data_IF_419996449920
#
_entry.id   IF_419996449920
#
_cell.length_a   1.000
_cell.length_b   1.000
_cell.length_c   1.000
_cell.angle_alpha   90.00
_cell.angle_beta   90.00
_cell.angle_gamma   90.00
#
_symmetry.space_group_name_H-M   'P 1'
#
loop_
_entity.id
_entity.type
_entity.pdbx_description
1 polymer ?
#
# COMPACT_ATOMS: atom_id res chain seq x y z
N UNK A 1 -15.84 60.18 -21.01
CA UNK A 1 -15.57 59.38 -19.33
C UNK A 1 -14.93 58.44 -19.96
N UNK A 2 -13.44 58.28 -18.83
CA UNK A 2 -12.13 57.01 -19.01
C UNK A 2 -12.93 56.51 -17.50
N UNK A 3 -13.39 55.34 -16.96
CA UNK A 3 -11.46 54.87 -16.66
C UNK A 3 -11.71 52.93 -17.21
N UNK A 4 -11.19 51.61 -17.53
CA UNK A 4 -9.58 52.27 -16.57
C UNK A 4 -9.02 50.62 -17.03
N UNK A 5 -8.25 50.42 -17.34
CA UNK A 5 -6.88 49.21 -17.47
C UNK A 5 -6.68 48.59 -16.28
N UNK A 6 -7.27 47.09 -16.40
CA UNK A 6 -7.02 46.38 -15.84
C UNK A 6 -6.26 44.80 -16.54
N UNK A 7 -4.97 44.07 -15.75
CA UNK A 7 -4.12 44.55 -14.53
C UNK A 7 -3.88 43.28 -14.22
N UNK A 8 -2.57 42.47 -14.89
CA UNK A 8 -2.23 41.44 -14.96
C UNK A 8 -1.76 41.19 -12.82
N UNK A 9 -2.99 40.43 -12.57
CA UNK A 9 -2.55 39.70 -11.01
C UNK A 9 -1.51 38.64 -11.60
N UNK A 10 -0.21 38.51 -11.57
CA UNK A 10 0.75 37.52 -11.61
C UNK A 10 0.60 36.78 -10.20
N UNK A 11 0.77 35.85 -10.56
CA UNK A 11 0.67 34.23 -9.40
C UNK A 11 2.09 34.92 -8.97
N UNK A 12 2.06 34.60 -7.32
CA UNK A 12 2.73 34.77 -6.43
C UNK A 12 4.31 33.57 -7.04
N UNK A 13 5.70 34.19 -6.94
CA UNK A 13 6.71 33.34 -7.59
C UNK A 13 6.87 31.98 -6.42
N UNK A 14 7.53 31.05 -6.81
CA UNK A 14 8.04 29.84 -6.18
C UNK A 14 9.10 30.22 -5.33
N UNK A 15 8.81 30.37 -4.09
CA UNK A 15 10.06 30.60 -3.25
C UNK A 15 10.56 29.48 -3.21
N UNK A 16 11.62 29.78 -3.29
CA UNK A 16 12.87 28.83 -3.75
C UNK A 16 13.03 28.03 -1.99
N UNK A 17 13.40 26.78 -1.89
CA UNK A 17 13.38 26.96 -0.34
C UNK A 17 14.96 26.91 0.22
N UNK A 18 14.79 28.32 1.24
CA UNK A 18 16.34 28.78 2.18
C UNK A 18 16.76 27.45 2.02
N UNK A 19 18.17 28.14 2.14
CA UNK A 19 19.32 27.55 1.81
C UNK A 19 19.63 27.16 3.14
N UNK A 20 19.85 26.10 4.04
CA UNK A 20 20.45 25.15 5.55
C UNK A 20 21.17 26.30 5.22
N UNK A 21 21.28 26.72 6.70
CA UNK A 21 22.73 27.43 7.45
C UNK A 21 24.01 26.47 6.94
N UNK A 22 25.02 26.75 6.30
CA UNK A 22 26.30 26.54 6.22
C UNK A 22 26.99 26.09 7.26
N UNK A 23 26.80 26.61 8.49
CA UNK A 23 27.31 26.51 9.60
C UNK A 23 26.66 25.54 11.03
N UNK A 24 25.50 24.61 10.97
CA UNK A 24 24.80 23.95 11.27
C UNK A 24 26.12 23.03 11.39
N UNK A 25 26.44 22.67 12.61
CA UNK A 25 27.96 21.18 12.84
C UNK A 25 27.09 20.02 12.14
N UNK A 26 27.30 19.65 11.34
CA UNK A 26 26.74 18.81 10.00
C UNK A 26 26.16 17.24 11.40
N UNK A 27 25.12 17.29 11.56
CA UNK A 27 24.17 16.31 12.13
C UNK A 27 25.02 15.27 11.95
N UNK A 28 25.18 14.54 12.93
CA UNK A 28 25.75 12.49 13.04
C UNK A 28 24.24 12.30 11.33
N UNK A 29 25.32 11.70 10.60
CA UNK A 29 24.14 11.23 9.44
C UNK A 29 22.56 9.89 10.19
N UNK A 30 23.34 9.39 11.37
CA UNK A 30 22.48 8.48 11.93
C UNK A 30 21.62 8.54 12.60
N UNK A 31 21.46 10.50 12.94
CA UNK A 31 20.51 10.89 13.56
C UNK A 31 19.15 11.43 12.93
N UNK A 32 19.71 11.42 11.62
CA UNK A 32 18.72 12.03 10.56
C UNK A 32 17.47 11.31 9.74
N UNK A 33 16.77 12.19 9.43
CA UNK A 33 15.36 11.08 8.58
C UNK A 33 16.32 10.95 7.67
N UNK A 34 15.35 9.84 6.86
CA UNK A 34 15.72 9.56 5.32
C UNK A 34 15.24 10.57 4.55
N UNK A 35 14.27 11.27 4.60
CA UNK A 35 14.38 12.91 4.00
C UNK A 35 15.28 13.55 4.05
N UNK A 36 15.73 13.55 4.70
CA UNK A 36 16.92 14.65 5.61
C UNK A 36 18.44 14.25 4.74
N UNK A 37 18.15 12.98 4.88
CA UNK A 37 19.92 12.36 4.37
C UNK A 37 19.79 12.84 2.81
N UNK A 38 18.61 12.50 2.10
CA UNK A 38 18.16 12.60 0.42
C UNK A 38 18.37 13.79 0.00
N UNK A 39 17.58 15.04 0.93
CA UNK A 39 18.01 16.49 0.47
C UNK A 39 19.20 17.18 0.66
N UNK A 40 20.14 16.30 1.19
CA UNK A 40 21.66 16.81 1.87
C UNK A 40 22.35 15.77 0.72
N UNK A 41 21.70 15.25 -0.24
CA UNK A 41 22.56 14.43 -1.43
C UNK A 41 23.17 13.28 -1.25
N UNK A 42 22.93 12.79 0.67
CA UNK A 42 23.41 11.58 0.82
C UNK A 42 22.26 10.11 0.40
N UNK A 43 23.30 9.10 0.18
CA UNK A 43 22.36 7.54 0.10
C UNK A 43 23.17 6.74 0.70
N UNK A 44 21.79 6.71 1.44
CA UNK A 44 21.54 6.07 3.02
C UNK A 44 21.96 4.39 2.96
N UNK A 45 22.48 3.35 3.89
CA UNK A 45 22.48 2.19 3.57
C UNK A 45 20.69 1.42 2.90
N UNK A 46 19.93 2.38 3.76
CA UNK A 46 18.11 1.99 3.29
C UNK A 46 18.07 1.78 1.96
N UNK A 47 18.13 3.37 1.72
CA UNK A 47 18.38 3.49 0.17
C UNK A 47 18.98 2.90 -0.96
N UNK A 48 19.72 2.42 -0.42
CA UNK A 48 20.98 1.25 -1.17
C UNK A 48 20.26 0.12 -1.15
N UNK A 49 19.29 -0.42 -0.20
CA UNK A 49 18.68 -1.71 0.40
C UNK A 49 17.43 -1.46 -0.92
N UNK A 50 16.58 -0.47 -1.03
CA UNK A 50 15.34 -0.39 -1.68
C UNK A 50 16.00 -0.58 -2.96
N UNK A 51 17.11 0.26 -3.48
CA UNK A 51 17.05 0.17 -4.94
C UNK A 51 17.63 -1.39 -5.12
N UNK A 52 18.35 -2.11 -4.59
CA UNK A 52 18.94 -3.61 -5.20
C UNK A 52 17.41 -4.43 -4.98
N UNK A 53 16.64 -4.09 -4.26
CA UNK A 53 15.24 -4.50 -3.65
C UNK A 53 14.37 -4.34 -5.22
N UNK A 54 14.47 -3.33 -5.45
CA UNK A 54 13.87 -2.63 -6.75
C UNK A 54 14.01 -2.71 -7.68
N UNK A 55 15.43 -3.40 -8.19
CA UNK A 55 16.28 -2.83 -9.41
C UNK A 55 16.55 -1.45 -9.94
N UNK A 56 16.56 -0.45 -9.08
CA UNK A 56 16.60 0.82 -9.33
C UNK A 56 18.03 1.49 -8.94
N UNK A 57 18.03 2.50 -9.43
CA UNK A 57 20.17 3.68 -9.13
C UNK A 57 19.71 3.72 -7.80
N UNK A 58 20.54 3.46 -6.65
CA UNK A 58 20.39 4.23 -5.51
C UNK A 58 20.23 6.31 -5.38
N UNK A 59 20.21 6.56 -6.50
CA UNK A 59 20.73 8.03 -6.70
C UNK A 59 19.19 8.49 -7.24
N UNK A 60 18.82 7.40 -7.94
CA UNK A 60 16.79 7.60 -8.52
C UNK A 60 15.69 7.69 -7.02
N UNK A 61 16.64 6.59 -6.02
CA UNK A 61 15.70 6.57 -4.34
C UNK A 61 15.72 7.75 -4.33
N UNK A 62 16.96 8.11 -3.71
CA UNK A 62 17.43 9.45 -3.25
C UNK A 62 16.66 10.52 -3.81
N UNK A 63 16.34 10.77 -4.63
CA UNK A 63 15.86 11.79 -5.50
C UNK A 63 14.35 11.62 -5.43
N UNK A 64 13.41 10.61 -5.09
CA UNK A 64 12.50 10.18 -5.09
C UNK A 64 11.92 10.55 -3.84
N UNK A 65 12.93 10.08 -2.57
CA UNK A 65 12.84 10.41 -1.28
C UNK A 65 12.79 12.14 -1.04
N UNK A 66 13.88 12.75 -1.51
CA UNK A 66 14.39 14.06 -1.11
C UNK A 66 13.02 15.02 -1.36
N UNK A 67 12.33 14.57 -2.60
CA UNK A 67 11.57 15.34 -3.34
C UNK A 67 9.98 14.95 -2.51
N UNK A 68 10.05 14.19 -1.58
CA UNK A 68 9.11 13.69 -0.82
C UNK A 68 7.72 12.70 -1.82
N UNK A 69 8.17 12.08 -2.97
CA UNK A 69 7.40 10.93 -3.70
C UNK A 69 7.45 9.70 -3.41
N UNK A 70 8.69 9.47 -2.37
CA UNK A 70 8.82 7.93 -1.95
C UNK A 70 9.13 8.12 -0.56
N UNK A 71 8.98 7.45 0.37
CA UNK A 71 9.33 7.12 1.53
C UNK A 71 9.89 5.93 1.70
N UNK A 72 10.59 5.53 3.18
CA UNK A 72 11.04 4.62 3.43
C UNK A 72 10.89 4.53 5.21
N UNK A 73 9.49 3.69 5.31
CA UNK A 73 9.19 3.73 6.54
C UNK A 73 10.39 2.79 7.72
N UNK A 74 11.73 3.31 8.07
CA UNK A 74 12.47 2.85 8.85
C UNK A 74 12.82 3.20 10.17
N UNK A 75 11.98 2.79 11.07
CA UNK A 75 12.09 3.41 12.07
C UNK A 75 13.72 3.24 12.70
N UNK A 76 14.46 3.97 13.58
CA UNK A 76 15.83 3.78 14.16
C UNK A 76 15.58 2.67 14.99
N UNK A 77 14.59 2.08 15.99
CA UNK A 77 14.36 1.53 16.61
C UNK A 77 14.22 -0.35 16.43
N UNK A 78 13.37 0.06 15.47
CA UNK A 78 12.90 -1.17 14.52
C UNK A 78 14.43 -1.89 13.61
N UNK A 79 14.82 -0.63 12.94
CA UNK A 79 16.03 -1.43 12.18
C UNK A 79 17.02 -1.68 12.95
N UNK A 80 17.56 -1.89 14.29
CA UNK A 80 18.19 -3.12 15.77
C UNK A 80 17.44 -4.29 15.18
N UNK A 81 16.52 -4.25 15.13
CA UNK A 81 15.67 -5.84 15.77
C UNK A 81 15.50 -6.10 14.32
N UNK A 82 16.33 -6.06 13.14
CA UNK A 82 16.07 -6.39 11.63
C UNK A 82 15.19 -6.10 10.63
N UNK A 83 14.83 -5.07 10.75
CA UNK A 83 13.45 -4.62 9.53
C UNK A 83 14.06 -4.59 8.42
N UNK A 84 13.82 -5.22 6.98
CA UNK A 84 14.39 -4.88 5.79
C UNK A 84 13.43 -3.95 5.04
N UNK A 85 14.36 -2.31 4.98
CA UNK A 85 13.96 -1.28 4.78
C UNK A 85 12.60 -1.57 3.17
N UNK A 86 12.15 -1.00 2.69
CA UNK A 86 11.42 -0.98 1.52
C UNK A 86 10.79 0.50 1.11
N UNK A 87 10.82 0.64 -0.22
CA UNK A 87 10.53 2.26 -0.66
C UNK A 87 8.83 1.79 -1.15
N UNK A 88 7.97 3.11 -0.51
CA UNK A 88 6.62 2.91 -0.96
C UNK A 88 6.83 4.72 -2.08
N UNK A 89 6.71 4.60 -3.54
CA UNK A 89 6.37 5.57 -4.10
C UNK A 89 6.03 5.15 -5.53
N UNK A 90 5.85 5.64 -6.15
CA UNK A 90 5.43 5.33 -7.97
C UNK A 90 6.43 4.69 -9.25
N UNK A 91 7.85 4.59 -8.25
CA UNK A 91 9.23 4.69 -8.80
C UNK A 91 9.31 3.29 -8.59
N UNK A 92 8.69 2.74 -7.25
CA UNK A 92 8.60 1.04 -6.88
C UNK A 92 7.81 0.46 -7.19
N UNK A 93 7.65 -0.90 -7.07
CA UNK A 93 6.43 -1.71 -7.06
C UNK A 93 5.86 -1.37 -6.19
N UNK A 94 4.31 -1.71 -6.72
CA UNK A 94 3.18 -1.03 -5.59
C UNK A 94 2.81 -2.35 -4.86
N UNK A 95 2.91 -1.31 -3.13
CA UNK A 95 2.93 -1.94 -2.25
C UNK A 95 1.53 -2.07 -1.49
N UNK A 96 1.58 -3.44 -0.70
CA UNK A 96 0.19 -3.76 0.01
C UNK A 96 0.65 -3.86 1.42
N UNK A 97 -0.74 -3.35 1.89
CA UNK A 97 -0.17 -3.75 3.60
C UNK A 97 -1.49 -4.53 3.87
N UNK A 98 -1.02 -5.49 5.37
CA UNK A 98 -2.13 -6.53 6.03
C UNK A 98 -2.40 -5.83 7.32
N UNK A 99 -3.57 -5.37 7.42
CA UNK A 99 -3.94 -5.22 8.30
C UNK A 99 -4.16 -6.68 9.83
N UNK A 100 -3.29 -6.47 11.06
CA UNK A 100 -3.63 -7.50 11.59
C UNK A 100 -4.21 -7.20 13.22
N UNK A 101 -4.70 -7.57 14.56
CA UNK A 101 -4.78 -6.82 15.41
C UNK A 101 -5.51 -7.84 16.61
N UNK A 102 -5.58 -7.66 17.86
CA UNK A 102 -6.54 -8.27 18.77
C UNK A 102 -7.55 -7.34 18.74
N UNK A 103 -8.45 -7.51 19.51
CA UNK A 103 -9.97 -7.37 19.88
C UNK A 103 -10.42 -7.24 21.75
N UNK A 104 -10.53 -6.73 22.05
CA UNK A 104 -11.40 -6.46 23.23
C UNK A 104 -12.30 -8.33 23.60
N UNK A 105 -12.78 -9.07 22.61
CA UNK A 105 -13.13 -10.05 22.51
C UNK A 105 -12.25 -11.40 22.21
N UNK A 106 -11.16 -11.48 21.56
CA UNK A 106 -10.18 -12.53 21.17
C UNK A 106 -8.87 -11.73 20.57
N UNK A 107 -7.90 -13.00 20.37
CA UNK A 107 -6.66 -13.05 20.63
C UNK A 107 -5.30 -12.72 21.19
N UNK A 108 -4.49 -13.42 21.32
CA UNK A 108 -3.32 -13.22 22.51
C UNK A 108 -2.38 -13.18 21.17
N UNK A 109 -1.05 -13.15 21.91
CA UNK A 109 -0.03 -12.94 21.16
C UNK A 109 0.47 -14.14 20.33
N UNK A 110 0.12 -14.95 20.40
CA UNK A 110 0.51 -16.53 19.40
C UNK A 110 -0.28 -16.18 18.19
N UNK A 111 -1.60 -15.85 18.13
CA UNK A 111 -2.08 -15.94 17.32
C UNK A 111 -2.09 -14.70 16.41
N UNK A 112 -1.77 -13.14 16.63
CA UNK A 112 -1.51 -12.35 16.02
C UNK A 112 0.13 -12.35 15.66
N UNK A 113 1.12 -13.12 16.23
CA UNK A 113 2.18 -13.55 15.29
C UNK A 113 1.80 -14.59 14.48
N UNK A 114 0.82 -15.39 14.48
CA UNK A 114 0.81 -16.58 13.30
C UNK A 114 0.04 -15.57 12.16
N UNK A 115 -0.78 -14.60 12.14
CA UNK A 115 -1.38 -13.46 11.29
C UNK A 115 0.30 -12.82 10.78
N UNK A 116 1.04 -12.35 11.22
CA UNK A 116 1.84 -11.71 10.94
C UNK A 116 2.67 -12.54 10.30
N UNK A 117 3.09 -13.62 10.22
CA UNK A 117 3.96 -14.76 9.71
C UNK A 117 3.53 -14.95 8.48
N UNK A 118 2.24 -15.44 8.11
CA UNK A 118 1.29 -15.95 7.04
C UNK A 118 1.36 -14.65 5.87
N UNK A 119 1.10 -13.58 6.27
CA UNK A 119 0.87 -12.23 5.67
C UNK A 119 1.99 -12.64 5.34
N UNK A 120 3.08 -11.81 5.53
CA UNK A 120 4.67 -11.67 5.43
C UNK A 120 4.88 -12.66 4.13
N UNK A 121 4.63 -14.40 4.22
CA UNK A 121 5.12 -15.10 3.71
C UNK A 121 4.61 -15.04 2.58
N UNK A 122 2.83 -14.45 2.07
CA UNK A 122 2.39 -14.28 1.45
C UNK A 122 2.80 -13.45 0.48
N UNK A 123 3.97 -12.27 1.26
CA UNK A 123 4.04 -11.26 0.75
C UNK A 123 3.50 -9.94 0.78
N UNK A 124 3.06 -10.02 2.40
CA UNK A 124 2.92 -8.38 2.23
C UNK A 124 3.89 -7.35 2.93
N UNK A 125 4.14 -6.29 2.10
CA UNK A 125 5.26 -5.52 2.33
C UNK A 125 5.29 -4.88 3.72
N UNK A 126 4.37 -4.01 3.81
CA UNK A 126 4.17 -3.59 5.46
C UNK A 126 2.44 -4.56 6.12
N UNK A 127 2.77 -4.22 7.51
CA UNK A 127 1.83 -4.84 8.55
C UNK A 127 1.03 -3.49 9.50
N UNK A 128 0.16 -3.72 9.75
CA UNK A 128 -0.27 -2.98 10.56
C UNK A 128 -0.94 -3.60 11.92
N UNK A 129 -0.56 -2.99 13.25
CA UNK A 129 -1.15 -3.93 14.20
C UNK A 129 -2.35 -2.70 14.57
N UNK A 130 -3.47 -3.06 14.74
CA UNK A 130 -4.83 -2.20 15.01
C UNK A 130 -5.82 -2.76 15.97
N UNK A 131 -4.94 -3.13 17.20
CA UNK A 131 -5.11 -3.67 17.90
C UNK A 131 -5.64 -3.16 19.05
N UNK A 132 -7.18 -3.22 19.83
CA UNK A 132 -7.65 -2.71 20.25
C UNK A 132 -8.20 -3.43 21.78
N UNK A 133 -7.30 -4.69 22.21
CA UNK A 133 -7.64 -5.05 23.22
C UNK A 133 -7.04 -4.66 24.34
N UNK A 134 -7.09 -5.73 25.22
CA UNK A 134 -5.83 -5.56 26.41
C UNK A 134 -4.21 -5.94 25.82
N UNK A 135 -3.28 -5.91 26.58
CA UNK A 135 -2.14 -5.78 26.22
C UNK A 135 -1.42 -5.37 25.33
N UNK A 136 -2.01 -4.41 24.35
CA UNK A 136 -1.39 -3.95 23.29
C UNK A 136 -0.08 -3.69 22.99
N UNK A 137 0.38 -3.33 24.28
CA UNK A 137 1.89 -2.99 24.75
C UNK A 137 3.13 -3.98 24.22
N UNK A 138 2.33 -5.50 24.87
CA UNK A 138 3.19 -6.56 24.90
C UNK A 138 3.28 -7.24 23.48
N UNK A 139 1.75 -7.20 23.09
CA UNK A 139 1.54 -7.74 21.46
C UNK A 139 2.54 -7.07 19.94
N UNK A 140 2.52 -5.50 20.56
CA UNK A 140 3.40 -4.81 19.56
C UNK A 140 4.56 -5.17 19.38
N UNK A 141 5.12 -5.20 20.93
CA UNK A 141 6.28 -5.54 21.07
C UNK A 141 6.78 -7.00 20.73
N UNK A 142 6.12 -7.76 20.63
CA UNK A 142 6.48 -9.05 19.70
C UNK A 142 6.21 -8.89 18.28
N UNK A 143 5.37 -8.49 17.96
CA UNK A 143 4.76 -8.18 16.59
C UNK A 143 6.39 -7.45 15.66
N UNK A 144 6.79 -6.44 16.69
CA UNK A 144 7.91 -5.38 15.94
C UNK A 144 9.23 -6.56 16.15
N UNK A 145 9.16 -6.94 17.25
CA UNK A 145 10.01 -7.77 17.21
C UNK A 145 10.90 -8.96 16.56
N UNK A 146 9.54 -9.27 16.09
CA UNK A 146 9.72 -10.70 15.01
C UNK A 146 9.22 -10.08 13.47
N UNK A 147 8.82 -9.15 13.46
CA UNK A 147 8.50 -8.53 12.32
C UNK A 147 9.97 -8.12 10.94
N UNK A 148 9.94 -8.91 9.65
CA UNK A 148 11.18 -8.25 8.47
C UNK A 148 10.37 -6.78 8.17
N UNK A 149 9.23 -6.79 7.94
CA UNK A 149 8.73 -5.33 7.46
C UNK A 149 8.11 -4.51 7.89
N UNK A 150 7.62 -3.35 7.77
CA UNK A 150 7.64 -2.36 8.61
C UNK A 150 5.89 -2.44 9.16
N UNK A 151 6.11 -1.74 10.73
CA UNK A 151 5.27 -2.17 11.02
C UNK A 151 4.30 -0.62 11.41
N UNK A 152 3.23 -0.62 11.04
CA UNK A 152 2.72 0.47 11.30
C UNK A 152 1.09 0.54 12.44
N UNK A 153 0.63 2.05 13.38
CA UNK A 153 -0.24 1.63 13.93
C UNK A 153 -1.17 3.07 13.46
N UNK A 154 -2.25 3.11 14.65
CA UNK A 154 -3.62 4.05 14.44
C UNK A 154 -3.22 4.59 16.15
N UNK A 155 -2.40 5.50 16.53
CA UNK A 155 -2.21 5.96 17.63
C UNK A 155 -3.61 6.02 18.52
N UNK A 156 -4.11 6.94 18.02
CA UNK A 156 -5.57 7.06 19.18
C UNK A 156 -6.08 5.64 19.39
N UNK A 157 -6.16 4.73 18.82
CA UNK A 157 -6.78 2.87 19.24
C UNK A 157 -5.96 2.82 20.73
N UNK A 158 -4.69 3.20 20.89
CA UNK A 158 -4.23 3.03 22.15
C UNK A 158 -4.68 3.94 22.99
N UNK A 159 -4.69 5.23 22.63
CA UNK A 159 -4.40 6.46 23.53
C UNK A 159 -6.25 6.64 24.10
N UNK A 160 -7.32 6.09 23.30
CA UNK A 160 -9.13 5.57 23.78
C UNK A 160 -8.87 4.46 24.64
N UNK A 161 -7.90 3.34 24.96
CA UNK A 161 -8.31 2.35 25.67
C UNK A 161 -7.82 3.01 27.23
N UNK A 162 -6.57 3.67 27.64
CA UNK A 162 -6.31 5.07 28.41
C UNK A 162 -7.33 5.68 29.28
N UNK A 163 -8.60 5.92 28.41
CA UNK A 163 -9.25 7.06 28.88
C UNK A 163 -10.82 6.01 28.95
N UNK A 164 -11.60 6.58 30.07
CA UNK A 164 -13.14 5.79 30.17
C UNK A 164 -13.85 6.18 29.07
N UNK A 165 -13.74 7.84 28.50
CA UNK A 165 -14.46 8.65 27.11
C UNK A 165 -13.85 9.16 26.46
N UNK A 166 -14.36 9.03 25.14
CA UNK A 166 -13.48 9.69 23.72
C UNK A 166 -12.79 11.29 24.39
N UNK A 167 -13.72 12.17 25.28
CA UNK A 167 -13.63 13.12 25.40
C UNK A 167 -12.84 13.47 26.63
N UNK A 168 -12.58 11.87 27.12
CA UNK A 168 -11.10 12.49 28.30
C UNK A 168 -9.85 12.13 28.13
N UNK A 169 -9.35 12.69 26.77
CA UNK A 169 -8.36 12.75 25.85
C UNK A 169 -7.47 13.67 25.83
N UNK A 170 -6.45 13.86 26.21
CA UNK A 170 -5.42 14.97 26.61
C UNK A 170 -5.18 15.33 25.24
N UNK A 171 -4.14 16.30 24.76
CA UNK A 171 -3.34 17.07 23.83
C UNK A 171 -1.75 15.74 24.23
N UNK A 172 -1.65 16.00 25.45
CA UNK A 172 -0.13 15.41 26.01
C UNK A 172 -0.54 14.15 26.11
N UNK A 173 -1.79 13.49 26.72
CA UNK A 173 -1.87 12.20 26.65
C UNK A 173 -1.80 11.49 25.21
N UNK A 174 -2.36 12.15 24.33
CA UNK A 174 -1.75 11.37 22.84
C UNK A 174 -0.38 11.64 22.22
N UNK A 175 0.27 12.95 22.21
CA UNK A 175 1.54 12.93 22.00
C UNK A 175 2.57 11.65 22.83
N UNK A 176 2.11 11.52 24.37
CA UNK A 176 2.69 10.63 25.13
C UNK A 176 2.87 9.08 24.14
N UNK A 177 1.45 8.74 23.63
CA UNK A 177 1.00 7.89 22.90
C UNK A 177 2.16 7.29 21.62
N UNK A 178 1.83 8.67 21.14
CA UNK A 178 2.71 8.55 19.45
C UNK A 178 4.08 8.22 20.05
N UNK A 179 4.72 8.76 20.79
CA UNK A 179 6.44 8.88 21.35
C UNK A 179 6.69 7.59 22.00
N UNK A 180 5.45 6.95 22.22
CA UNK A 180 5.85 5.60 23.49
C UNK A 180 6.05 4.38 22.43
N UNK A 181 4.67 4.41 21.02
CA UNK A 181 4.83 3.73 19.99
C UNK A 181 6.50 3.87 19.16
N UNK A 182 6.63 5.31 19.20
CA UNK A 182 7.84 5.26 17.87
C UNK A 182 9.42 5.03 19.08
N UNK A 183 9.27 4.74 20.06
CA UNK A 183 10.26 4.14 21.20
C UNK A 183 10.05 2.58 21.18
N UNK A 184 9.22 1.90 20.88
CA UNK A 184 8.83 0.50 20.38
C UNK A 184 9.35 0.23 19.03
N UNK A 185 9.31 1.46 18.26
CA UNK A 185 10.04 0.74 16.74
C UNK A 185 8.68 0.75 16.07
N UNK A 186 7.75 1.47 16.05
CA UNK A 186 6.92 1.59 14.50
C UNK A 186 7.30 2.71 13.74
N UNK A 187 7.18 2.24 12.64
CA UNK A 187 7.71 2.59 11.55
C UNK A 187 6.62 4.06 10.61
N UNK A 188 5.62 3.65 10.60
CA UNK A 188 4.68 4.87 10.59
C UNK A 188 3.41 4.81 11.23
N UNK A 189 2.44 5.92 11.42
CA UNK A 189 1.62 6.05 11.81
C UNK A 189 0.83 6.44 11.23
N UNK A 190 -0.60 6.35 11.43
CA UNK A 190 -1.91 6.67 10.87
C UNK A 190 -2.52 7.44 11.79
N UNK A 191 -2.35 8.76 11.79
CA UNK A 191 -2.68 10.25 12.56
C UNK A 191 -3.76 10.94 11.65
N UNK A 192 -4.88 11.05 12.26
CA UNK A 192 -6.06 11.53 11.34
C UNK A 192 -6.28 13.25 12.38
N UNK A 193 -4.98 14.26 11.65
CA UNK A 193 -4.63 15.29 11.78
C UNK A 193 -5.60 16.10 10.72
N UNK A 194 -5.82 15.66 9.37
CA UNK A 194 -6.69 16.66 8.29
C UNK A 194 -7.73 16.73 8.88
N UNK A 195 -8.94 16.17 9.50
CA UNK A 195 -10.23 16.35 9.87
C UNK A 195 -10.53 17.28 11.24
N UNK A 196 -10.79 18.74 10.17
CA UNK A 196 -11.03 19.37 10.45
C UNK A 196 -12.54 19.98 11.47
N UNK A 197 -12.69 20.66 12.52
CA UNK A 197 -13.86 21.05 13.10
C UNK A 197 -15.09 20.96 12.55
N UNK A 198 -14.56 22.32 11.36
CA UNK A 198 -15.57 22.93 10.43
C UNK A 198 -15.66 21.67 9.39
N UNK A 199 -15.21 20.75 8.91
CA UNK A 199 -15.49 19.36 8.00
C UNK A 199 -16.25 18.85 8.61
N UNK A 200 -16.75 18.17 9.62
CA UNK A 200 -17.99 17.61 10.32
C UNK A 200 -18.84 18.06 10.16
N UNK A 201 -19.38 18.67 9.95
CA UNK A 201 -20.89 19.80 9.48
C UNK A 201 -21.29 19.16 7.87
N UNK A 202 -20.47 18.73 7.36
CA UNK A 202 -20.58 18.14 5.62
C UNK A 202 -20.62 16.67 5.61
N UNK A 203 -20.36 16.06 6.45
CA UNK A 203 -20.89 14.79 6.63
C UNK A 203 -22.15 14.17 6.80
N UNK A 204 -23.13 15.71 7.39
CA UNK A 204 -24.69 15.26 7.84
C UNK A 204 -25.57 14.61 6.51
N UNK A 205 -25.14 15.23 5.62
CA UNK A 205 -25.75 14.86 4.36
C UNK A 205 -25.46 12.68 3.69
N UNK A 206 -24.09 12.41 4.52
CA UNK A 206 -23.95 11.27 4.13
C UNK A 206 -24.80 10.08 4.57
N UNK A 207 -25.04 8.53 3.32
CA UNK A 207 -25.40 7.70 4.01
C UNK A 207 -24.51 7.25 4.86
N UNK A 208 -24.00 6.98 5.22
CA UNK A 208 -22.62 6.01 5.75
C UNK A 208 -22.51 6.88 6.94
N UNK A 209 -22.25 8.60 6.99
CA UNK A 209 -21.42 8.99 7.60
C UNK A 209 -20.04 8.93 7.67
N UNK A 210 -19.31 9.34 9.11
CA UNK A 210 -17.76 9.30 9.26
C UNK A 210 -18.11 7.60 9.32
N UNK A 211 -16.97 6.90 8.59
CA UNK A 211 -16.80 4.97 8.59
C UNK A 211 -15.47 5.04 9.04
N UNK A 212 -14.62 6.38 9.31
CA UNK A 212 -13.06 5.99 9.85
C UNK A 212 -13.54 5.90 11.31
N UNK A 213 -12.98 4.78 11.96
CA UNK A 213 -12.70 4.42 13.47
C UNK A 213 -12.14 5.88 14.26
N UNK A 214 -10.61 5.95 13.84
CA UNK A 214 -9.97 7.06 14.07
C UNK A 214 -10.57 8.49 14.09
N UNK A 215 -11.53 9.06 12.75
CA UNK A 215 -12.25 9.83 12.35
C UNK A 215 -12.91 10.24 13.22
N UNK A 216 -14.06 8.93 13.59
CA UNK A 216 -15.00 9.16 14.03
C UNK A 216 -14.66 9.66 15.61
N UNK A 217 -13.96 9.18 16.44
CA UNK A 217 -13.29 9.35 17.75
C UNK A 217 -12.44 10.67 18.03
N UNK A 218 -11.87 11.56 16.69
CA UNK A 218 -11.58 12.79 16.72
C UNK A 218 -12.80 13.87 16.94
N UNK A 219 -13.54 13.32 15.57
CA UNK A 219 -14.58 14.19 15.41
C UNK A 219 -15.75 14.21 17.05
N UNK A 220 -15.85 12.76 17.67
CA UNK A 220 -16.38 13.06 18.98
C UNK A 220 -15.73 13.92 19.60
N UNK A 221 -14.51 13.87 19.83
CA UNK A 221 -13.68 14.95 20.81
C UNK A 221 -13.82 15.68 20.70
N UNK A 222 -13.92 16.55 19.02
CA UNK A 222 -14.01 18.17 18.99
C UNK A 222 -15.20 18.52 19.11
N UNK A 223 -16.55 18.10 19.03
CA UNK A 223 -18.05 18.29 19.43
C UNK A 223 -17.85 18.31 20.77
N UNK A 224 -17.45 17.33 21.50
CA UNK A 224 -17.86 17.41 22.70
C UNK A 224 -16.96 18.49 24.26
N UNK A 225 -15.82 19.68 23.05
CA UNK A 225 -15.13 20.55 23.50
C UNK A 225 -14.74 21.94 22.94
N UNK A 226 -16.00 21.83 21.72
CA UNK A 226 -15.98 22.75 20.81
C UNK A 226 -14.12 23.32 20.27
N UNK A 227 -13.63 22.38 20.43
CA UNK A 227 -12.40 23.32 19.78
C UNK A 227 -11.81 22.16 18.63
N UNK A 228 -10.89 22.69 17.98
CA UNK A 228 -10.21 21.90 17.03
C UNK A 228 -9.74 21.18 17.39
N UNK A 229 -9.34 19.94 15.93
CA UNK A 229 -8.69 18.59 16.39
C UNK A 229 -7.00 18.63 17.06
N UNK A 230 -6.88 17.97 17.83
CA UNK A 230 -5.84 18.13 18.95
C UNK A 230 -4.55 17.69 18.05
N UNK A 231 -4.55 16.90 17.41
CA UNK A 231 -3.49 16.46 16.11
C UNK A 231 -3.31 17.66 15.21
N UNK A 232 -3.72 18.38 15.02
CA UNK A 232 -3.97 19.76 13.89
C UNK A 232 -3.46 20.58 14.80
N UNK A 233 -3.83 20.61 15.98
CA UNK A 233 -3.32 22.18 17.14
C UNK A 233 -1.94 21.38 17.09
N UNK A 234 -1.28 20.43 17.24
CA UNK A 234 -0.28 19.99 17.45
C UNK A 234 0.90 19.08 16.82
N UNK A 235 0.34 19.75 15.43
CA UNK A 235 1.20 18.61 14.41
C UNK A 235 2.71 19.12 14.28
N UNK A 236 2.88 20.03 14.93
CA UNK A 236 4.40 20.49 14.44
C UNK A 236 5.11 19.66 15.86
N UNK A 237 4.80 19.75 17.48
CA UNK A 237 5.12 18.65 18.29
C UNK A 237 4.87 17.59 17.45
N UNK A 238 4.02 17.13 16.76
CA UNK A 238 4.09 15.25 16.28
C UNK A 238 5.14 15.58 15.74
N UNK A 239 5.52 16.71 14.35
CA UNK A 239 6.97 16.31 13.68
C UNK A 239 7.44 16.33 14.51
N UNK A 240 7.96 16.73 15.57
CA UNK A 240 9.78 16.90 16.36
C UNK A 240 9.20 15.63 16.84
N UNK A 241 8.41 14.87 17.56
CA UNK A 241 8.51 13.21 17.75
C UNK A 241 9.00 12.58 16.48
N UNK A 242 8.34 12.66 15.44
CA UNK A 242 8.60 11.42 14.48
C UNK A 242 9.60 11.73 13.78
N UNK A 243 9.99 12.60 13.98
CA UNK A 243 11.30 13.33 13.51
C UNK A 243 12.47 11.86 14.37
N UNK A 244 12.33 12.72 15.15
CA UNK A 244 13.51 12.06 16.31
C UNK A 244 13.59 10.51 15.96
N UNK A 245 12.76 9.69 15.73
CA UNK A 245 12.93 8.42 15.55
C UNK A 245 13.06 7.68 13.65
N UNK A 246 12.43 8.82 13.30
CA UNK A 246 12.21 8.85 11.54
C UNK A 246 11.28 7.84 11.44
N UNK A 247 9.89 8.45 11.96
CA UNK A 247 8.74 7.80 11.78
C UNK A 247 7.82 8.33 10.71
N UNK A 248 7.43 7.73 10.16
CA UNK A 248 6.76 8.16 8.37
C UNK A 248 5.11 8.75 8.94
N UNK A 249 4.87 9.75 8.69
CA UNK A 249 3.38 9.94 8.71
C UNK A 249 2.58 9.47 7.80
N UNK A 250 1.55 8.54 8.04
CA UNK A 250 0.28 8.26 7.31
C UNK A 250 -0.58 9.45 7.63
N UNK A 251 -1.19 10.11 6.82
CA UNK A 251 -1.68 11.54 7.11
C UNK A 251 -3.45 10.62 7.01
N UNK A 252 -4.11 9.92 8.38
CA UNK A 252 -4.91 9.50 7.72
C UNK A 252 -7.01 10.34 7.45
N UNK A 253 -7.16 9.25 6.73
CA UNK A 253 -8.42 9.78 5.63
C UNK A 253 -10.00 9.41 6.40
N UNK A 254 -9.60 10.97 7.94
CA UNK A 254 -11.05 10.12 8.60
C UNK A 254 -12.23 10.54 8.00
N UNK A 255 -12.48 11.26 6.99
CA UNK A 255 -13.97 11.50 5.84
C UNK A 255 -13.61 11.41 4.86
N UNK A 256 -12.93 9.54 4.53
CA UNK A 256 -13.16 8.77 3.39
C UNK A 256 -14.54 8.18 3.41
N UNK A 257 -15.02 7.97 2.34
CA UNK A 257 -16.35 7.36 1.81
C UNK A 257 -16.36 5.98 2.36
N UNK A 258 -17.97 5.71 2.83
CA UNK A 258 -18.11 4.18 3.55
C UNK A 258 -19.38 3.43 2.89
N UNK A 259 -19.50 4.47 1.71
CA UNK A 259 -20.41 3.92 0.54
C UNK A 259 -20.21 4.67 -0.83
N UNK A 260 -20.65 3.86 -1.66
CA UNK A 260 -20.59 4.26 -3.07
C UNK A 260 -21.30 6.13 -3.56
N UNK A 261 -22.74 6.40 -3.00
CA UNK A 261 -23.13 7.57 -2.67
C UNK A 261 -22.30 8.43 -2.12
N UNK A 262 -21.41 8.38 -1.07
CA UNK A 262 -20.80 9.47 -0.46
C UNK A 262 -19.02 9.35 -1.16
N UNK A 263 -19.48 8.79 -2.11
CA UNK A 263 -17.88 8.95 -2.63
C UNK A 263 -17.50 10.05 -3.19
N UNK A 264 -16.14 11.03 -3.51
CA UNK A 264 -15.99 11.76 -3.92
C UNK A 264 -16.72 13.24 -3.68
N UNK A 265 -17.59 13.16 -2.30
CA UNK A 265 -18.14 14.60 -1.83
C UNK A 265 -17.22 15.39 -1.24
N UNK A 266 -17.86 16.40 -0.63
CA UNK A 266 -16.60 17.46 0.19
C UNK A 266 -16.39 17.67 0.33
N UNK A 267 -16.97 16.74 1.61
CA UNK A 267 -16.08 16.62 2.71
C UNK A 267 -14.87 15.64 2.63
N UNK A 268 -14.89 14.41 1.76
CA UNK A 268 -13.79 14.11 1.98
C UNK A 268 -12.89 14.93 0.96
N UNK A 269 -12.87 15.52 -0.05
CA UNK A 269 -11.89 16.59 -0.49
C UNK A 269 -11.29 18.10 0.44
N UNK A 270 -12.28 18.30 1.11
CA UNK A 270 -11.72 19.34 2.80
C UNK A 270 -10.92 18.76 3.16
N UNK A 271 -10.86 17.32 3.66
CA UNK A 271 -9.61 16.73 4.47
C UNK A 271 -8.71 16.49 3.38
N UNK A 272 -8.71 15.78 1.85
CA UNK A 272 -7.57 15.70 1.31
C UNK A 272 -6.52 16.99 1.04
N UNK A 273 -7.39 18.12 0.58
CA UNK A 273 -7.02 19.44 0.67
C UNK A 273 -6.12 19.93 2.26
N UNK A 274 -6.50 19.49 3.31
CA UNK A 274 -6.02 20.22 4.56
C UNK A 274 -4.59 19.05 4.89
N UNK A 275 -4.62 17.52 4.63
CA UNK A 275 -3.77 16.71 4.67
C UNK A 275 -2.87 17.21 3.65
N UNK A 276 -2.66 17.95 2.53
CA UNK A 276 -1.95 18.19 1.83
C UNK A 276 -1.21 19.42 1.89
N UNK A 277 -1.99 20.44 2.77
CA UNK A 277 -1.09 20.98 3.92
C UNK A 277 0.03 20.98 4.64
N UNK A 278 -0.61 19.69 5.63
CA UNK A 278 0.21 18.94 6.44
C UNK A 278 1.48 18.51 6.03
N UNK A 279 0.98 17.91 4.67
CA UNK A 279 2.34 16.64 3.95
C UNK A 279 3.40 17.96 3.98
N UNK A 280 3.07 19.40 3.83
CA UNK A 280 3.73 20.12 2.96
C UNK A 280 4.48 20.63 4.49
N UNK A 281 4.08 20.84 5.36
CA UNK A 281 4.34 21.20 6.95
C UNK A 281 5.42 20.21 7.27
N UNK A 282 5.40 18.64 7.12
CA UNK A 282 5.93 17.52 7.75
C UNK A 282 7.39 17.60 6.66
N UNK A 283 7.16 17.65 5.63
CA UNK A 283 8.15 17.68 4.82
C UNK A 283 9.09 18.54 5.28
N UNK A 284 8.66 20.17 5.53
CA UNK A 284 9.68 20.94 5.78
C UNK A 284 10.51 20.89 7.20
N UNK A 285 9.66 19.99 7.75
CA UNK A 285 10.27 19.40 8.98
C UNK A 285 11.35 18.54 9.31
N UNK A 286 11.58 17.82 7.91
CA UNK A 286 12.28 16.66 7.99
C UNK A 286 11.67 15.69 7.93
N UNK A 287 9.98 15.39 8.10
CA UNK A 287 9.28 14.11 8.57
C UNK A 287 9.12 13.39 6.91
N UNK A 288 9.53 12.15 6.99
CA UNK A 288 8.59 11.62 5.55
C UNK A 288 6.79 11.20 5.75
N UNK A 289 6.35 11.79 4.54
CA UNK A 289 4.82 11.62 4.71
C UNK A 289 4.44 10.63 3.76
N UNK A 290 3.15 10.07 3.56
CA UNK A 290 2.46 9.44 2.77
C UNK A 290 0.89 9.94 3.04
N UNK A 291 -0.11 9.54 2.62
CA UNK A 291 -1.08 10.67 2.61
C UNK A 291 -1.94 8.60 2.38
N UNK A 292 -3.07 8.68 3.36
CA UNK A 292 -4.48 7.92 3.43
C UNK A 292 -5.81 8.17 2.22
N UNK A 293 -6.09 7.37 1.85
CA UNK A 293 -6.89 7.98 0.74
C UNK A 293 -8.34 6.64 0.45
N UNK A 294 -9.10 6.77 -0.07
CA UNK A 294 -11.04 6.50 0.33
C UNK A 294 -10.83 4.74 0.02
N UNK A 295 -11.94 4.66 0.87
CA UNK A 295 -12.34 3.66 1.22
C UNK A 295 -13.68 2.89 -0.16
N UNK A 296 -14.82 3.30 -0.51
CA UNK A 296 -15.79 2.84 -1.08
C UNK A 296 -15.70 3.91 -2.20
N UNK A 297 -15.54 3.48 -3.34
CA UNK A 297 -15.13 4.28 -4.77
C UNK A 297 -15.88 3.80 -5.89
N UNK A 298 -16.73 4.29 -6.95
CA UNK A 298 -17.02 3.50 -8.12
C UNK A 298 -15.88 3.90 -9.22
N UNK A 299 -15.79 2.45 -9.76
CA UNK A 299 -14.30 3.06 -10.95
C UNK A 299 -14.26 4.04 -11.66
N UNK A 300 -15.25 4.54 -12.17
CA UNK A 300 -15.26 5.86 -13.19
C UNK A 300 -14.88 7.22 -11.94
N UNK A 301 -14.90 7.25 -11.08
CA UNK A 301 -14.29 8.20 -10.08
C UNK A 301 -12.84 8.41 -9.55
N UNK A 302 -12.69 6.75 -10.07
CA UNK A 302 -10.54 6.34 -8.79
C UNK A 302 -9.70 6.92 -9.56
N UNK A 303 -9.66 7.37 -11.08
CA UNK A 303 -8.79 8.08 -11.74
C UNK A 303 -8.39 9.55 -11.35
N UNK A 304 -10.01 9.69 -11.24
CA UNK A 304 -9.92 11.25 -10.70
C UNK A 304 -9.32 11.69 -9.23
N UNK A 305 -9.67 10.64 -8.41
CA UNK A 305 -9.39 10.71 -6.51
C UNK A 305 -7.53 10.48 -7.26
N UNK A 306 -6.87 9.97 -8.09
CA UNK A 306 -5.79 9.48 -7.87
C UNK A 306 -5.18 11.11 -8.22
N UNK A 307 -5.40 11.93 -9.28
CA UNK A 307 -4.74 12.88 -9.80
C UNK A 307 -5.18 14.18 -8.56
N UNK A 308 -6.01 13.79 -7.77
CA UNK A 308 -6.18 15.39 -6.90
C UNK A 308 -5.28 15.26 -6.26
N UNK A 309 -5.26 13.97 -5.75
CA UNK A 309 -4.22 13.54 -4.44
C UNK A 309 -2.68 13.90 -4.78
N UNK A 310 -2.62 13.47 -6.02
CA UNK A 310 -1.34 13.79 -6.77
C UNK A 310 -0.81 15.66 -6.55
N UNK A 311 -1.96 16.06 -6.58
CA UNK A 311 -2.21 17.45 -6.96
C UNK A 311 -2.19 18.69 -5.67
N UNK A 312 -3.30 18.07 -4.28
CA UNK A 312 -2.82 18.70 -3.07
C UNK A 312 -1.81 18.11 -2.52
N UNK A 313 -1.17 16.61 -2.71
CA UNK A 313 -0.16 16.44 -1.22
C UNK A 313 1.00 16.54 -2.20
N UNK A 314 1.21 17.47 -3.24
CA UNK A 314 3.00 17.21 -3.77
C UNK A 314 3.14 16.09 -3.95
N UNK A 315 2.57 15.24 -4.54
CA UNK A 315 2.93 13.78 -5.01
C UNK A 315 3.38 12.90 -4.17
N UNK A 316 2.95 13.39 -2.68
CA UNK A 316 3.24 12.44 -1.78
C UNK A 316 2.39 10.86 -2.19
N UNK A 317 3.27 9.72 -1.96
CA UNK A 317 2.95 8.50 -1.85
C UNK A 317 1.26 8.41 -1.20
N UNK A 318 0.59 7.58 -1.93
CA UNK A 318 -0.59 7.47 -1.95
C UNK A 318 -0.70 5.89 -1.51
N UNK A 319 -1.66 5.87 -0.27
CA UNK A 319 -2.06 4.98 0.71
C UNK A 319 -3.99 4.43 0.83
N UNK A 320 -4.07 3.92 -0.30
CA UNK A 320 -5.79 3.71 -0.31
C UNK A 320 -6.04 2.18 0.31
N UNK A 321 -7.43 2.45 0.84
CA UNK A 321 -8.33 1.07 1.27
C UNK A 321 -8.92 0.51 0.43
N UNK A 322 -8.61 -0.50 -0.66
CA UNK A 322 -9.27 -0.64 -1.60
C UNK A 322 -9.07 0.19 -3.05
N UNK A 323 -10.07 1.10 -3.94
CA UNK A 323 -11.08 0.99 -2.95
C UNK A 323 -12.34 -0.18 -3.56
N UNK A 324 -13.45 -0.55 -2.48
CA UNK A 324 -14.25 -1.31 -3.29
C UNK A 324 -15.32 -0.27 -4.01
N UNK A 325 -15.33 -1.05 -5.24
CA UNK A 325 -16.37 -0.77 -6.20
C UNK A 325 -17.90 -0.60 -6.14
N UNK A 326 -18.21 -1.39 -5.29
CA UNK A 326 -19.62 -1.87 -5.22
C UNK A 326 -19.64 -2.38 -3.68
N UNK A 327 -21.12 -1.76 -3.22
CA UNK A 327 -21.37 -2.32 -1.66
C UNK A 327 -22.63 -3.20 -1.22
N UNK A 328 -22.40 -3.97 -2.85
CA UNK A 328 -23.64 -5.02 -2.46
C UNK A 328 -23.19 -6.34 -2.51
N UNK A 329 -21.84 -6.72 -1.53
CA UNK A 329 -20.80 -8.24 -1.97
C UNK A 329 -20.23 -8.57 -0.39
N UNK A 330 -21.02 -7.90 0.67
CA UNK A 330 -19.92 -8.30 1.69
C UNK A 330 -20.04 -10.09 2.09
N UNK A 331 -18.82 -10.29 2.77
CA UNK A 331 -17.88 -11.35 2.34
C UNK A 331 -17.35 -11.73 0.92
N UNK A 332 -17.42 -10.45 0.46
CA UNK A 332 -16.70 -10.86 -1.23
C UNK A 332 -15.70 -9.22 -1.12
N UNK A 333 -15.62 -8.46 -0.32
CA UNK A 333 -15.24 -7.13 -0.25
C UNK A 333 -14.02 -7.62 -0.58
N UNK A 334 -13.29 -8.34 -0.30
CA UNK A 334 -11.71 -8.52 -1.14
C UNK A 334 -11.58 -8.64 -2.73
N UNK A 335 -12.70 -8.97 -3.21
CA UNK A 335 -12.56 -9.16 -4.73
C UNK A 335 -13.05 -7.55 -5.02
N UNK A 336 -14.14 -6.97 -4.17
CA UNK A 336 -14.59 -5.71 -5.12
C UNK A 336 -13.56 -4.76 -4.90
N UNK A 337 -12.98 -4.92 -3.83
CA UNK A 337 -12.10 -4.08 -3.33
C UNK A 337 -10.36 -4.43 -4.44
N UNK A 338 -10.74 -5.32 -4.76
CA UNK A 338 -8.87 -5.50 -5.28
C UNK A 338 -9.29 -5.00 -6.88
N UNK A 339 -10.74 -5.29 -7.56
CA UNK A 339 -11.02 -4.31 -8.84
C UNK A 339 -10.49 -2.98 -8.30
N UNK A 340 -11.20 -2.02 -7.69
CA UNK A 340 -10.27 -0.62 -7.26
C UNK A 340 -9.06 -0.23 -6.90
N UNK A 341 -8.70 -1.70 -6.05
CA UNK A 341 -7.00 -1.23 -6.02
C UNK A 341 -6.45 -1.87 -7.15
N UNK A 342 -6.37 -2.33 -8.18
CA UNK A 342 -6.10 -2.46 -9.32
C UNK A 342 -6.09 -1.25 -10.43
N UNK A 343 -6.95 -0.43 -9.98
CA UNK A 343 -7.35 0.60 -10.91
C UNK A 343 -6.36 1.53 -10.23
N UNK A 344 -6.96 1.93 -8.65
CA UNK A 344 -6.30 2.92 -8.22
C UNK A 344 -4.59 2.64 -8.16
N UNK A 345 -3.93 1.28 -8.17
CA UNK A 345 -2.25 1.08 -7.95
C UNK A 345 -2.33 1.52 -9.51
N UNK A 346 -2.73 1.03 -10.59
CA UNK A 346 -2.30 1.56 -11.82
C UNK A 346 -2.62 3.08 -12.35
N UNK A 347 -3.36 3.99 -12.08
CA UNK A 347 -3.16 5.54 -12.00
C UNK A 347 -2.82 6.06 -10.76
N UNK A 348 -2.25 5.91 -9.70
CA UNK A 348 -1.13 6.50 -8.58
C UNK A 348 -1.05 5.88 -7.56
N UNK A 349 -1.67 5.10 -7.03
CA UNK A 349 -1.35 4.63 -5.84
C UNK A 349 -0.37 3.53 -5.52
N UNK A 350 0.42 4.44 -4.00
CA UNK A 350 1.69 3.56 -4.09
C UNK A 350 1.89 2.66 -3.43
N UNK A 351 0.56 2.42 -2.10
CA UNK A 351 0.63 1.34 -1.56
C UNK A 351 -1.06 1.22 -1.25
N UNK A 352 -1.54 -0.22 -1.22
CA UNK A 352 -2.50 -1.06 -1.05
C UNK A 352 -2.96 -1.53 -0.08
N UNK A 353 -4.01 -1.07 1.26
CA UNK A 353 -4.37 -1.23 2.14
C UNK A 353 -5.15 -2.59 1.77
N UNK A 354 -5.05 -3.87 1.77
CA UNK A 354 -5.65 -5.41 1.79
C UNK A 354 -7.24 -5.07 2.46
N UNK A 355 -7.85 -5.66 1.78
CA UNK A 355 -9.67 -6.16 2.33
C UNK A 355 -9.81 -7.07 2.51
N UNK A 356 -10.32 -7.50 3.79
CA UNK A 356 -10.24 -9.24 3.45
C UNK A 356 -11.99 -10.01 3.47
N UNK A 357 -11.80 -11.02 3.25
CA UNK A 357 -13.67 -11.84 2.96
C UNK A 357 -14.44 -11.00 4.05
N UNK A 358 -14.04 -11.29 5.08
CA UNK A 358 -14.41 -10.33 6.70
C UNK A 358 -15.03 -9.28 7.22
N UNK A 359 -14.52 -8.04 5.76
CA UNK A 359 -14.63 -7.01 5.66
C UNK A 359 -16.30 -6.27 6.46
N UNK A 360 -16.67 -5.86 7.13
CA UNK A 360 -18.38 -5.52 7.32
C UNK A 360 -18.94 -6.53 8.11
N UNK A 361 -18.41 -7.63 8.19
CA UNK A 361 -19.04 -9.01 9.35
C UNK A 361 -17.77 -9.26 10.43
N UNK A 362 -16.61 -8.87 10.59
CA UNK A 362 -16.27 -9.63 11.39
C UNK A 362 -14.76 -9.42 11.60
N UNK A 363 -14.03 -9.93 12.25
CA UNK A 363 -12.63 -9.88 12.64
C UNK A 363 -11.98 -11.11 11.90
N UNK A 364 -10.91 -10.73 10.76
CA UNK A 364 -9.97 -11.65 10.00
C UNK A 364 -9.46 -12.69 11.12
N UNK A 365 -9.35 -13.96 10.78
CA UNK A 365 -8.74 -15.09 11.14
C UNK A 365 -7.87 -15.36 10.00
N UNK A 366 -6.49 -16.50 10.19
CA UNK A 366 -5.45 -16.65 9.09
C UNK A 366 -5.90 -16.60 7.77
N UNK A 367 -6.60 -17.55 7.64
CA UNK A 367 -7.27 -18.14 6.31
C UNK A 367 -7.77 -16.51 5.44
N UNK A 368 -8.57 -15.72 6.05
CA UNK A 368 -9.15 -14.61 6.02
C UNK A 368 -8.11 -13.60 5.39
N UNK A 369 -7.22 -13.56 6.30
CA UNK A 369 -5.78 -12.55 5.76
C UNK A 369 -4.89 -13.45 4.77
N UNK A 370 -4.96 -14.39 4.47
CA UNK A 370 -4.36 -15.58 3.54
C UNK A 370 -5.18 -14.66 1.90
N UNK A 371 -6.46 -15.07 2.23
CA UNK A 371 -7.10 -14.73 0.96
C UNK A 371 -7.12 -13.03 0.86
N UNK A 372 -6.75 -12.10 1.73
CA UNK A 372 -7.04 -10.85 1.70
C UNK A 372 -5.66 -10.42 0.90
N UNK A 373 -4.09 -11.12 1.45
CA UNK A 373 -3.37 -10.74 0.83
C UNK A 373 -2.88 -11.33 -0.49
N UNK A 374 -3.60 -12.42 -0.69
CA UNK A 374 -3.51 -12.97 -2.10
C UNK A 374 -3.98 -11.94 -3.05
N UNK A 375 -5.55 -11.55 -2.84
CA UNK A 375 -6.20 -11.27 -3.94
C UNK A 375 -5.42 -9.04 -3.78
N UNK A 376 -4.65 -8.68 -3.12
CA UNK A 376 -3.77 -7.53 -2.95
C UNK A 376 -2.45 -7.94 -3.77
N UNK A 377 -1.78 -9.04 -3.33
CA UNK A 377 -0.67 -9.20 -4.48
C UNK A 377 -1.05 -9.26 -6.03
N UNK A 378 -2.03 -9.86 -6.25
CA UNK A 378 -2.61 -9.90 -7.93
C UNK A 378 -2.57 -8.37 -8.15
N UNK A 379 -3.35 -7.98 -7.27
CA UNK A 379 -4.11 -5.97 -7.80
C UNK A 379 -3.09 -5.19 -7.97
N UNK A 380 -2.05 -5.60 -6.82
CA UNK A 380 -0.17 -4.69 -7.01
C UNK A 380 0.35 -4.91 -8.82
N UNK A 381 0.40 -6.14 -8.84
CA UNK A 381 1.29 -6.74 -9.85
C UNK A 381 0.44 -6.78 -11.23
N UNK A 382 -1.06 -6.63 -11.16
CA UNK A 382 -1.75 -6.34 -11.98
C UNK A 382 -1.73 -4.67 -12.59
N UNK A 383 -1.45 -4.12 -11.50
CA UNK A 383 -0.88 -2.30 -11.27
C UNK A 383 0.19 -2.45 -12.39
N UNK A 384 1.56 -2.93 -11.71
CA UNK A 384 3.02 -2.92 -11.91
C UNK A 384 2.95 -3.07 -13.65
N UNK A 385 2.03 -4.46 -14.27
CA UNK A 385 2.01 -4.64 -15.47
C UNK A 385 1.21 -3.86 -16.29
N UNK A 386 0.39 -2.81 -15.79
CA UNK A 386 -0.33 -1.89 -16.48
C UNK A 386 0.59 -0.57 -16.35
N UNK A 387 1.01 -0.05 -15.49
CA UNK A 387 2.27 0.57 -15.43
C UNK A 387 3.32 0.81 -16.20
N UNK A 388 3.57 -0.87 -17.25
CA UNK A 388 4.69 -1.33 -17.85
C UNK A 388 6.22 -1.02 -17.38
N UNK A 389 6.26 -1.33 -15.47
CA UNK A 389 7.60 -1.35 -15.10
C UNK A 389 7.90 -2.74 -15.26
N UNK A 390 9.65 -2.14 -15.56
CA UNK A 390 10.78 -2.99 -16.16
C UNK A 390 10.53 -4.50 -15.45
N UNK A 391 10.63 -5.42 -15.97
CA UNK A 391 10.58 -7.42 -15.35
C UNK A 391 9.24 -7.63 -14.93
N UNK A 392 8.77 -6.62 -15.14
CA UNK A 392 7.12 -6.74 -14.32
C UNK A 392 6.42 -8.10 -15.09
N UNK A 393 6.27 -8.44 -16.32
CA UNK A 393 5.89 -9.17 -16.89
C UNK A 393 6.77 -10.91 -16.95
N UNK A 394 7.89 -10.74 -16.42
CA UNK A 394 8.28 -11.74 -16.76
C UNK A 394 7.98 -13.08 -15.77
N UNK A 395 7.52 -13.05 -14.54
CA UNK A 395 6.76 -13.91 -14.65
C UNK A 395 5.48 -14.44 -14.64
N UNK A 396 4.82 -13.60 -15.51
CA UNK A 396 3.80 -14.39 -16.17
C UNK A 396 3.75 -14.39 -17.02
N UNK A 397 4.91 -14.43 -18.13
CA UNK A 397 5.19 -14.68 -19.13
C UNK A 397 5.88 -16.18 -19.21
N UNK A 398 6.73 -16.64 -18.20
CA UNK A 398 7.24 -17.66 -17.55
C UNK A 398 6.25 -18.74 -17.14
N UNK A 399 5.42 -18.18 -15.96
CA UNK A 399 4.31 -19.32 -16.31
C UNK A 399 3.44 -19.51 -17.10
N UNK A 400 3.37 -18.78 -18.08
CA UNK A 400 2.44 -19.26 -19.03
C UNK A 400 3.45 -19.80 -20.51
N UNK A 401 4.60 -19.74 -19.66
CA UNK A 401 5.40 -21.29 -20.95
C UNK A 401 5.46 -22.27 -20.29
N UNK A 402 5.55 -22.46 -19.18
CA UNK A 402 5.24 -23.49 -17.96
C UNK A 402 4.01 -24.47 -18.32
N UNK A 403 3.18 -23.16 -18.25
CA UNK A 403 1.54 -23.60 -18.34
C UNK A 403 1.09 -24.31 -19.77
N UNK A 404 1.99 -24.15 -21.01
CA UNK A 404 1.84 -24.10 -21.99
C UNK A 404 2.35 -25.41 -22.62
N UNK A 405 3.90 -25.51 -21.93
CA UNK A 405 4.25 -26.94 -22.04
C UNK A 405 4.30 -27.77 -20.99
N UNK A 406 2.96 -27.68 -20.26
CA UNK A 406 2.56 -28.71 -19.65
C UNK A 406 3.49 -29.25 -18.17
N UNK A 407 4.34 -27.88 -18.00
CA UNK A 407 5.54 -28.13 -16.70
C UNK A 407 4.50 -27.42 -15.34
N UNK A 408 3.63 -28.06 -14.83
CA UNK A 408 2.84 -28.34 -13.99
C UNK A 408 3.46 -27.97 -12.89
N UNK A 409 4.35 -28.72 -12.44
CA UNK A 409 5.80 -28.22 -11.16
C UNK A 409 6.15 -27.18 -11.09
N UNK A 410 6.56 -26.34 -12.15
CA UNK A 410 7.37 -25.24 -12.66
C UNK A 410 6.14 -24.11 -12.43
N UNK A 411 5.04 -24.24 -12.88
CA UNK A 411 3.70 -23.81 -13.13
C UNK A 411 2.89 -22.96 -11.49
N UNK A 412 3.19 -23.83 -10.20
CA UNK A 412 3.04 -24.19 -9.20
C UNK A 412 3.44 -23.19 -8.56
N UNK A 413 4.91 -23.45 -8.68
CA UNK A 413 6.23 -22.74 -8.17
C UNK A 413 6.23 -21.27 -8.17
N UNK A 414 6.25 -21.12 -9.88
CA UNK A 414 6.09 -19.47 -10.13
C UNK A 414 4.54 -18.76 -9.55
N UNK A 415 3.56 -19.78 -9.08
CA UNK A 415 2.08 -19.03 -8.82
C UNK A 415 2.22 -17.95 -7.56
N UNK A 416 1.52 -17.02 -6.90
CA UNK A 416 1.33 -16.71 -5.98
C UNK A 416 0.94 -17.18 -4.64
N UNK A 417 0.36 -18.41 -5.17
CA UNK A 417 0.02 -19.60 -4.02
C UNK A 417 0.70 -20.96 -4.50
N UNK A 418 1.90 -21.20 -4.38
CA UNK A 418 2.02 -22.79 -5.12
C UNK A 418 1.39 -23.99 -4.12
N UNK A 419 1.11 -23.71 -3.22
CA UNK A 419 0.23 -24.60 -1.89
C UNK A 419 -0.72 -24.82 -2.71
N UNK A 420 -2.06 -23.69 -2.65
CA UNK A 420 -3.31 -23.19 -3.29
C UNK A 420 -3.48 -23.98 -4.37
N UNK A 421 -2.64 -23.60 -5.76
CA UNK A 421 -2.25 -24.27 -7.05
C UNK A 421 -2.32 -25.66 -6.85
N UNK A 422 -1.41 -26.30 -6.50
CA UNK A 422 -1.04 -27.56 -6.67
C UNK A 422 -2.16 -28.45 -5.46
N UNK A 423 -2.86 -27.73 -4.64
CA UNK A 423 -3.92 -28.62 -4.08
C UNK A 423 -5.31 -28.64 -4.84
N UNK A 424 -5.32 -27.35 -6.19
CA UNK A 424 -6.75 -27.27 -6.56
C UNK A 424 -6.48 -28.75 -7.50
N UNK A 425 -5.75 -28.85 -7.97
CA UNK A 425 -5.13 -29.45 -9.23
C UNK A 425 -5.54 -30.71 -9.37
N UNK A 426 -4.72 -31.38 -7.58
CA UNK A 426 -4.54 -32.62 -7.03
C UNK A 426 -5.88 -33.24 -6.62
N UNK A 427 -6.92 -32.25 -6.33
CA UNK A 427 -8.56 -32.16 -6.32
C UNK A 427 -8.84 -33.66 -7.42
N UNK A 428 -8.88 -33.45 -8.13
CA UNK A 428 -8.97 -34.38 -9.45
C UNK A 428 -7.98 -34.91 -9.87
N UNK A 429 -6.75 -34.64 -10.04
CA UNK A 429 -5.50 -35.39 -10.55
C UNK A 429 -4.41 -35.78 -10.01
N UNK A 430 -4.67 -36.40 -8.56
CA UNK A 430 -3.68 -36.28 -7.62
C UNK A 430 -2.41 -37.46 -7.80
N UNK A 431 -2.40 -38.37 -8.52
CA UNK A 431 -1.26 -39.00 -9.15
C UNK A 431 -0.56 -38.43 -9.40
N UNK A 432 1.12 -38.37 -9.14
CA UNK A 432 2.45 -37.56 -9.41
C UNK A 432 2.47 -37.86 -10.98
N UNK A 433 2.00 -38.84 -11.59
CA UNK A 433 1.99 -39.18 -13.29
C UNK A 433 1.62 -37.94 -13.98
N UNK A 434 0.28 -37.06 -13.34
CA UNK A 434 -0.64 -36.12 -13.76
C UNK A 434 0.35 -34.95 -14.03
N UNK A 435 1.34 -34.77 -12.79
CA UNK A 435 2.09 -33.41 -13.22
C UNK A 435 2.80 -33.46 -14.77
N UNK A 436 2.76 -34.67 -15.21
CA UNK A 436 3.52 -34.83 -16.73
C UNK A 436 2.38 -34.68 -17.67
N UNK A 437 1.50 -34.74 -17.25
CA UNK A 437 0.40 -34.60 -18.55
C UNK A 437 -0.41 -33.42 -18.88
N UNK A 438 -0.24 -33.75 -20.52
CA UNK A 438 -0.48 -33.01 -21.44
C UNK A 438 -1.92 -32.35 -21.21
N UNK A 439 -2.84 -31.99 -19.99
CA UNK A 439 -3.81 -31.95 -20.09
C UNK A 439 -4.42 -31.75 -18.62
N UNK A 440 -5.87 -31.23 -18.12
CA UNK A 440 -5.85 -31.13 -16.75
C UNK A 440 -7.50 -31.99 -17.04
N UNK A 441 -8.11 -31.73 -15.63
CA UNK A 441 -9.55 -32.67 -15.43
C UNK A 441 -10.68 -31.48 -16.73
N UNK A 442 -10.46 -30.25 -16.44
CA UNK A 442 -11.35 -29.19 -17.37
C UNK A 442 -11.43 -29.74 -18.55
N UNK A 443 -10.71 -30.52 -19.17
CA UNK A 443 -10.46 -30.33 -20.88
C UNK A 443 -10.60 -32.15 -21.30
N UNK A 444 -9.74 -32.58 -20.46
CA UNK A 444 -8.95 -34.29 -20.37
C UNK A 444 -8.24 -34.39 -21.61
N UNK A 445 -7.64 -35.10 -21.73
CA UNK A 445 -7.10 -35.32 -22.66
C UNK A 445 -7.10 -35.18 -24.01
N UNK A 446 -8.91 -35.44 -24.22
CA UNK A 446 -8.69 -35.52 -25.65
C UNK A 446 -9.50 -33.78 -26.26
N UNK A 447 -9.86 -33.10 -25.31
CA UNK A 447 -10.02 -31.85 -26.22
C UNK A 447 -9.03 -30.64 -25.41
N UNK A 448 -8.13 -30.68 -24.45
CA UNK A 448 -7.02 -30.03 -24.28
C UNK A 448 -6.34 -29.23 -25.21
N UNK A 449 -7.05 -27.31 -25.48
CA UNK A 449 -6.38 -26.66 -26.57
C UNK A 449 -4.99 -26.19 -26.78
N UNK A 450 -4.45 -26.52 -25.55
CA UNK A 450 -2.79 -26.09 -25.58
C UNK A 450 -2.38 -27.52 -26.45
N UNK A 451 -2.47 -28.44 -26.51
CA UNK A 451 -2.25 -29.43 -26.72
C UNK A 451 -2.19 -30.16 -27.87
N UNK A 452 -3.96 -29.88 -28.37
CA UNK A 452 -3.88 -29.44 -29.90
C UNK A 452 -2.94 -28.81 -30.72
N UNK A 453 -2.86 -27.47 -30.31
CA UNK A 453 -1.99 -26.40 -30.44
C UNK A 453 -0.58 -26.94 -30.30
N UNK A 454 -0.18 -27.21 -29.63
CA UNK A 454 1.27 -28.32 -30.14
C UNK A 454 1.46 -29.28 -31.16
N UNK A 455 0.75 -30.01 -31.03
CA UNK A 455 0.13 -31.11 -32.30
C UNK A 455 0.21 -30.45 -33.83
N UNK A 456 -0.41 -29.47 -33.94
CA UNK A 456 -0.50 -28.76 -34.30
C UNK A 456 1.05 -27.87 -35.15
N UNK A 457 1.58 -27.32 -34.34
CA UNK A 457 3.09 -26.68 -34.56
C UNK A 457 3.83 -27.89 -34.82
N UNK A 458 3.74 -29.03 -34.20
CA UNK A 458 4.39 -30.29 -34.50
C UNK A 458 4.38 -30.38 -36.02
N UNK A 459 3.23 -30.70 -36.52
CA UNK A 459 3.02 -31.14 -38.17
C UNK A 459 3.54 -30.15 -38.58
N UNK A 460 2.77 -28.74 -38.38
CA UNK A 460 3.50 -27.58 -39.60
C UNK A 460 4.87 -27.63 -39.54
N UNK A 461 5.78 -27.51 -38.32
CA UNK A 461 7.02 -27.81 -38.35
C UNK A 461 7.50 -29.12 -39.29
N UNK A 462 6.84 -29.98 -39.26
CA UNK A 462 7.14 -31.55 -40.17
C UNK A 462 7.16 -31.67 -41.56
N UNK A 463 5.94 -31.06 -41.65
CA UNK A 463 5.56 -29.90 -43.54
C UNK A 463 6.58 -29.24 -43.75
N UNK A 464 7.01 -28.28 -43.37
CA UNK A 464 8.00 -27.04 -43.66
C UNK A 464 9.33 -27.71 -43.62
N UNK A 465 9.76 -29.07 -42.95
CA UNK A 465 11.26 -29.43 -43.00
C UNK A 465 11.24 -30.54 -44.32
N UNK A 466 9.98 -30.51 -44.94
CA UNK A 466 9.57 -31.31 -46.27
C UNK A 466 10.49 -30.77 -47.36
N UNK A 467 10.27 -29.36 -47.77
CA UNK A 467 10.59 -28.49 -48.41
C UNK A 467 11.99 -28.60 -49.10
N UNK A 468 12.75 -29.31 -49.35
CA UNK A 468 13.57 -29.53 -50.30
C UNK A 468 13.14 -29.74 -52.01
N UNK A 469 13.10 -29.01 -52.17
CA UNK A 469 13.07 -29.40 -53.96
C UNK A 469 14.08 -29.81 -54.28
N UNK A 470 14.76 -30.94 -54.59
CA UNK A 470 16.23 -31.37 -55.51
C UNK A 470 15.84 -30.34 -57.23
N UNK A 471 16.76 -29.51 -57.29
CA UNK A 471 16.97 -29.03 -58.39
C UNK A 471 17.12 -29.85 -59.51
N UNK A 472 15.78 -30.02 -61.00
CA UNK A 472 16.01 -31.00 -61.97
C UNK A 472 17.62 -31.20 -62.25
N UNK A 473 18.13 -32.18 -62.56
CA UNK A 473 19.28 -32.15 -63.31
C UNK A 473 19.37 -31.11 -64.75
N UNK A 474 19.86 -30.71 -64.47
CA UNK A 474 20.34 -30.02 -65.82
C UNK A 474 21.60 -30.80 -66.55
N UNK A 475 20.82 -31.08 -67.54
CA UNK A 475 21.42 -31.71 -68.98
C UNK A 475 21.67 -33.02 -69.02
N UNK A 476 21.36 -33.44 -70.26
CA UNK A 476 21.94 -33.86 -71.01
C UNK A 476 21.65 -34.41 -72.52
N UNK A 477 21.91 -33.92 -73.42
CA UNK A 477 21.69 -34.14 -74.79
C UNK A 477 21.39 -35.04 -75.48
N UNK A 478 20.55 -34.41 -76.63
CA UNK A 478 19.95 -34.91 -77.87
C UNK A 478 20.20 -34.10 -79.30
#
# INVERSE_FOLDING_TARGET
>A
MRPSTAGDALSPPHRRPTPLDPNDPRPDPRIMTQIEQARRGLVSPEMKFVARREGLRPELVRDEVARGRMVIPANREHLKLGLQPMGIGLKAACKINANIGNSAVTSDIGNELEKLRSAVDLGADTVMDLSTGGEIDDIRRAVIAASPVPIGTVPIYQAIQQVKKPEDITEEGLLGVVEHQARQGVDYMTIHAGILREFVPLTAHRITGIVSRGGSLMAQWMMAHGRENPFYNRFDDLCDIMREYDVTFSLGDSLRPGCLADASDEAQFAELKAMGELTRRAKQRGCQVMVEGPGHVPMDQIAMNMEKQAFECDEAPFYVLGPLVTDIAPGYDHITSAIGAAMAGWYGASMLCYVTPKEHLGLPEVEDVRQGVIAYKIAAHAADVARHREGARDRDDELSRARYSFDWNRQFELSLDPQTARRMHDETLPQEAFKSAAFCSMCGPKFCSMRISEDIRRHAREAAGLVVLEPEPAGAAG
#
